data_IF_632774710838
#
_entry.id   IF_632774710838
#
_cell.length_a   1.000
_cell.length_b   1.000
_cell.length_c   1.000
_cell.angle_alpha   90.00
_cell.angle_beta   90.00
_cell.angle_gamma   90.00
#
_symmetry.space_group_name_H-M   'P 1'
#
loop_
_entity.id
_entity.type
_entity.pdbx_description
1 polymer ?
#
# COMPACT_ATOMS: atom_id res chain seq x y z
N UNK A 1 -24.39 10.66 59.36
CA UNK A 1 -25.78 10.03 58.07
C UNK A 1 -26.17 8.85 57.96
N UNK A 2 -27.40 8.51 57.81
CA UNK A 2 -27.42 7.34 57.48
C UNK A 2 -27.00 5.91 57.21
N UNK A 3 -27.70 4.68 57.44
CA UNK A 3 -27.07 3.64 57.21
C UNK A 3 -28.67 3.76 55.67
N UNK A 4 -28.35 2.62 54.88
CA UNK A 4 -29.28 1.59 55.34
C UNK A 4 -29.07 -0.06 55.01
N UNK A 5 -29.60 -0.81 55.75
CA UNK A 5 -29.77 -2.51 55.58
C UNK A 5 -31.04 -2.20 54.74
N UNK A 6 -30.35 -4.03 54.16
CA UNK A 6 -31.53 -4.84 53.79
C UNK A 6 -31.92 -5.16 52.10
N UNK A 7 -32.26 -6.35 51.65
CA UNK A 7 -32.60 -7.37 52.55
C UNK A 7 -32.45 -8.79 52.55
N UNK A 8 -32.36 -9.79 52.89
CA UNK A 8 -32.49 -11.25 53.18
C UNK A 8 -32.55 -12.17 52.07
N UNK A 9 -31.53 -13.64 51.96
CA UNK A 9 -32.62 -14.58 51.80
C UNK A 9 -32.07 -15.88 52.00
N UNK A 10 -32.67 -16.58 52.78
CA UNK A 10 -32.19 -17.93 53.28
C UNK A 10 -33.19 -19.34 52.57
N UNK A 11 -31.83 -19.71 51.96
CA UNK A 11 -32.24 -21.14 51.50
C UNK A 11 -31.74 -22.34 52.64
N UNK A 12 -33.31 -22.17 53.06
CA UNK A 12 -33.52 -24.01 54.18
C UNK A 12 -33.29 -24.86 53.25
N UNK A 13 -32.28 -25.62 53.53
CA UNK A 13 -32.42 -27.03 53.12
C UNK A 13 -32.00 -27.82 54.22
N UNK A 14 -32.27 -28.48 54.58
CA UNK A 14 -32.56 -29.63 55.67
C UNK A 14 -32.02 -30.79 55.07
N UNK A 15 -30.88 -31.55 55.87
CA UNK A 15 -30.85 -32.68 56.24
C UNK A 15 -30.15 -33.59 58.02
N UNK A 16 -30.93 -33.55 58.55
CA UNK A 16 -30.49 -34.78 59.77
C UNK A 16 -29.03 -34.84 59.90
N UNK A 17 -28.45 -34.48 60.57
CA UNK A 17 -27.16 -35.76 60.98
C UNK A 17 -27.88 -36.36 62.35
N UNK A 18 -27.72 -38.05 61.99
CA UNK A 18 -27.33 -38.69 63.21
C UNK A 18 -26.97 -40.08 62.63
N UNK A 19 -26.12 -40.45 63.70
CA UNK A 19 -25.47 -41.60 64.11
C UNK A 19 -24.68 -42.47 63.32
N UNK A 20 -23.44 -42.70 63.62
CA UNK A 20 -22.75 -43.98 64.47
C UNK A 20 -21.70 -44.18 63.64
N UNK A 21 -20.23 -44.08 64.24
CA UNK A 21 -18.92 -44.88 64.20
C UNK A 21 -17.81 -44.37 65.00
N UNK A 22 -17.72 -44.62 66.12
CA UNK A 22 -16.87 -44.31 66.98
C UNK A 22 -14.91 -45.52 66.38
N UNK A 23 -14.15 -44.97 66.29
CA UNK A 23 -13.26 -45.67 66.12
C UNK A 23 -11.75 -45.15 66.11
N UNK A 24 -10.78 -44.59 67.06
CA UNK A 24 -9.50 -44.54 67.57
C UNK A 24 -8.54 -43.48 66.39
N UNK A 25 -7.32 -42.34 66.85
CA UNK A 25 -6.88 -41.56 67.21
C UNK A 25 -5.64 -41.31 66.50
N UNK A 26 -4.55 -40.65 66.09
CA UNK A 26 -3.72 -39.87 67.23
C UNK A 26 -3.78 -38.74 66.79
N UNK A 27 -2.95 -38.18 67.98
CA UNK A 27 -1.48 -37.18 67.96
C UNK A 27 -1.27 -35.79 67.28
N UNK A 28 -1.89 -34.78 68.06
CA UNK A 28 -0.93 -33.28 68.53
C UNK A 28 -0.34 -32.79 67.54
N UNK A 29 -0.36 -31.77 67.57
CA UNK A 29 -0.22 -30.06 67.44
C UNK A 29 1.21 -29.66 67.84
N UNK A 30 2.05 -29.11 67.66
CA UNK A 30 3.04 -28.27 67.74
C UNK A 30 3.68 -27.58 66.41
N UNK A 31 2.93 -26.84 66.45
CA UNK A 31 3.96 -25.21 66.41
C UNK A 31 5.29 -25.42 65.40
N UNK A 32 5.42 -24.73 64.69
CA UNK A 32 6.04 -23.39 64.11
C UNK A 32 7.60 -23.55 64.14
N UNK A 33 8.03 -23.55 62.76
CA UNK A 33 9.17 -22.88 61.80
C UNK A 33 9.66 -23.60 60.79
N UNK A 34 9.29 -23.10 59.56
CA UNK A 34 9.70 -23.33 58.42
C UNK A 34 10.79 -22.44 58.05
N UNK A 35 12.09 -22.68 57.66
CA UNK A 35 12.95 -21.48 57.21
C UNK A 35 13.27 -20.99 55.94
N UNK A 36 12.75 -19.88 55.69
CA UNK A 36 12.86 -18.96 54.26
C UNK A 36 14.92 -19.98 54.12
N UNK A 37 14.43 -19.99 52.74
CA UNK A 37 16.10 -19.95 52.23
C UNK A 37 16.88 -18.68 51.62
N UNK A 38 17.48 -18.35 52.01
CA UNK A 38 18.09 -16.83 51.48
C UNK A 38 19.05 -17.08 50.31
N UNK A 39 18.43 -16.82 48.94
CA UNK A 39 19.91 -17.16 48.25
C UNK A 39 20.56 -15.55 48.19
N UNK A 40 21.69 -16.44 48.74
CA UNK A 40 23.48 -15.68 48.98
C UNK A 40 23.92 -14.99 47.14
N UNK A 41 24.19 -13.84 47.34
CA UNK A 41 24.51 -12.87 46.23
C UNK A 41 25.83 -13.85 45.96
N UNK A 42 25.68 -13.53 44.50
CA UNK A 42 27.21 -13.31 43.81
C UNK A 42 26.26 -13.76 41.86
N UNK A 43 25.93 -12.42 41.17
CA UNK A 43 26.06 -12.17 39.71
C UNK A 43 25.92 -10.98 39.48
N UNK A 44 27.00 -10.18 39.70
CA UNK A 44 26.61 -8.79 38.74
C UNK A 44 27.16 -8.85 36.92
N UNK A 45 26.15 -8.65 36.27
CA UNK A 45 26.54 -8.35 35.24
C UNK A 45 27.31 -7.47 34.90
N UNK A 46 28.61 -7.47 34.46
CA UNK A 46 29.43 -6.25 34.15
C UNK A 46 29.08 -5.48 33.02
N UNK A 47 28.94 -4.17 33.64
CA UNK A 47 28.62 -3.45 32.64
C UNK A 47 30.13 -2.68 32.42
N UNK A 48 30.35 -3.30 30.78
CA UNK A 48 31.98 -2.79 29.98
C UNK A 48 31.06 -1.50 29.47
N UNK A 49 31.50 0.05 30.01
CA UNK A 49 31.38 1.03 29.43
C UNK A 49 32.45 1.05 28.30
N UNK A 50 32.89 0.97 26.64
CA UNK A 50 33.73 1.06 26.03
C UNK A 50 33.97 2.71 25.49
N UNK A 51 34.80 2.92 26.75
CA UNK A 51 35.32 4.55 26.59
C UNK A 51 36.67 4.39 25.53
N UNK A 52 36.81 4.85 24.59
CA UNK A 52 37.87 4.84 23.72
C UNK A 52 39.22 5.51 24.72
N UNK A 53 40.30 4.81 24.43
CA UNK A 53 41.76 5.06 25.12
C UNK A 53 42.06 6.15 24.55
N UNK A 54 42.78 7.42 25.04
CA UNK A 54 43.47 8.05 24.62
C UNK A 54 45.18 7.62 24.57
N UNK A 55 45.79 8.20 23.95
CA UNK A 55 47.61 8.52 24.23
C UNK A 55 47.77 9.28 23.38
N UNK A 56 48.01 10.43 23.95
CA UNK A 56 49.11 10.98 24.12
C UNK A 56 49.34 12.20 23.22
N UNK A 57 49.48 13.55 23.97
CA UNK A 57 50.01 14.55 23.62
C UNK A 57 50.82 15.39 22.76
N UNK A 58 49.93 16.44 21.82
CA UNK A 58 51.05 17.14 21.28
C UNK A 58 50.00 18.50 21.74
N UNK A 59 51.02 19.48 22.08
CA UNK A 59 50.83 20.97 22.33
C UNK A 59 49.91 21.60 22.01
N UNK A 60 49.21 22.76 22.86
CA UNK A 60 48.65 24.13 22.28
C UNK A 60 49.64 24.67 21.57
N UNK A 61 48.17 25.00 20.05
CA UNK A 61 48.36 26.18 19.76
C UNK A 61 47.09 26.41 19.17
N UNK A 62 46.29 27.74 19.23
CA UNK A 62 45.33 28.40 19.31
C UNK A 62 45.78 29.11 17.59
N UNK A 63 45.30 29.09 16.52
CA UNK A 63 45.55 29.74 15.34
C UNK A 63 44.14 29.52 14.56
N UNK A 64 43.56 30.37 13.87
CA UNK A 64 42.68 30.64 13.03
C UNK A 64 43.35 30.03 11.73
N UNK A 65 42.44 28.71 11.58
CA UNK A 65 42.12 28.97 9.46
C UNK A 65 41.12 28.23 9.20
N UNK A 66 40.25 29.56 8.34
CA UNK A 66 39.66 29.30 7.12
C UNK A 66 39.27 28.09 6.70
N UNK A 67 38.54 27.25 6.79
CA UNK A 67 38.10 25.97 5.73
C UNK A 67 37.59 26.59 4.78
N UNK A 68 38.16 27.03 3.48
CA UNK A 68 37.64 27.41 2.04
C UNK A 68 36.04 26.38 1.64
N UNK A 69 35.33 26.77 0.76
CA UNK A 69 34.32 26.65 0.12
C UNK A 69 34.27 25.72 -0.34
N UNK A 70 33.00 24.51 -0.84
CA UNK A 70 32.52 24.15 -1.80
C UNK A 70 31.06 24.06 -1.71
N UNK A 71 30.76 24.45 -1.52
CA UNK A 71 29.12 24.88 -1.51
C UNK A 71 28.19 25.51 -2.68
N UNK A 72 28.63 25.45 -3.93
CA UNK A 72 28.12 25.88 -4.63
C UNK A 72 27.37 24.84 -6.05
N UNK A 73 26.45 24.61 -5.59
CA UNK A 73 25.37 23.55 -6.84
C UNK A 73 24.91 25.03 -7.69
N UNK A 74 25.35 25.13 -9.02
CA UNK A 74 24.28 25.81 -10.13
C UNK A 74 23.14 26.07 -10.08
N UNK A 75 22.10 27.13 -9.68
CA UNK A 75 20.81 26.89 -9.50
C UNK A 75 20.82 26.99 -10.89
N UNK A 76 19.81 26.03 -11.73
CA UNK A 76 19.88 26.30 -12.69
C UNK A 76 18.18 26.94 -13.19
N UNK A 77 18.54 28.10 -13.01
CA UNK A 77 17.32 29.10 -13.04
C UNK A 77 18.07 30.52 -13.17
N UNK A 78 18.77 30.37 -14.42
CA UNK A 78 19.03 31.70 -15.16
C UNK A 78 19.90 31.59 -16.19
N UNK A 79 19.93 32.30 -16.98
CA UNK A 79 20.18 32.02 -18.47
C UNK A 79 19.69 31.32 -19.73
N UNK A 80 18.73 32.08 -20.39
CA UNK A 80 18.55 31.71 -21.21
C UNK A 80 17.00 32.44 -21.92
N UNK A 81 17.63 33.42 -22.91
CA UNK A 81 16.42 33.93 -23.81
C UNK A 81 15.54 33.61 -23.98
N UNK A 82 14.34 34.55 -24.64
CA UNK A 82 13.16 33.92 -25.05
C UNK A 82 13.29 34.38 -26.69
N UNK A 83 13.91 33.27 -27.33
CA UNK A 83 14.09 33.77 -28.82
C UNK A 83 12.33 33.51 -29.32
N UNK A 84 12.43 34.53 -29.94
CA UNK A 84 11.36 35.20 -30.77
C UNK A 84 10.94 34.40 -32.15
N UNK A 85 10.59 33.47 -32.41
CA UNK A 85 9.98 32.79 -33.72
C UNK A 85 9.96 33.78 -34.48
N UNK A 86 10.52 34.37 -35.51
CA UNK A 86 10.42 35.28 -36.60
C UNK A 86 9.64 34.23 -37.51
N UNK A 87 8.32 34.83 -37.81
CA UNK A 87 7.36 34.22 -38.90
C UNK A 87 8.00 34.30 -40.27
N UNK A 88 7.96 34.09 -41.16
CA UNK A 88 8.02 34.23 -42.52
C UNK A 88 7.30 34.89 -43.09
N UNK A 89 7.37 35.88 -43.69
CA UNK A 89 6.17 37.14 -44.12
C UNK A 89 5.55 36.34 -45.75
N UNK A 90 4.04 36.18 -45.18
CA UNK A 90 3.29 35.77 -46.13
C UNK A 90 3.19 36.32 -47.89
N UNK A 91 3.90 35.78 -48.65
CA UNK A 91 3.54 36.84 -49.86
C UNK A 91 2.30 37.25 -50.11
N UNK A 92 2.14 38.28 -50.57
CA UNK A 92 0.72 39.13 -50.98
C UNK A 92 0.47 38.29 -52.53
N UNK A 93 -0.67 37.01 -52.49
CA UNK A 93 -0.94 36.89 -53.97
C UNK A 93 -2.38 37.54 -54.33
N UNK A 94 -2.04 39.04 -55.35
CA UNK A 94 -2.85 39.11 -56.56
C UNK A 94 -3.88 38.90 -56.78
N UNK A 95 -4.51 40.19 -56.44
CA UNK A 95 -6.05 41.26 -56.68
C UNK A 95 -5.99 40.39 -58.24
N UNK A 96 -7.20 40.21 -58.45
CA UNK A 96 -7.57 39.89 -59.86
C UNK A 96 -8.72 41.11 -60.31
N UNK A 97 -8.26 41.97 -60.91
CA UNK A 97 -8.85 43.04 -61.88
C UNK A 97 -9.83 42.37 -62.74
N UNK A 98 -10.93 43.39 -62.97
CA UNK A 98 -11.94 42.80 -64.05
C UNK A 98 -11.44 42.86 -65.68
N UNK A 99 -11.79 41.93 -66.45
CA UNK A 99 -11.61 42.18 -68.03
C UNK A 99 -12.90 41.17 -68.58
N UNK A 100 -13.93 42.42 -68.69
CA UNK A 100 -14.93 41.83 -69.58
C UNK A 100 -14.78 42.05 -70.83
N UNK A 101 -15.22 40.58 -71.98
CA UNK A 101 -15.62 40.74 -73.24
C UNK A 101 -17.25 40.43 -73.54
N UNK A 102 -17.64 41.18 -73.98
CA UNK A 102 -18.96 40.56 -74.45
C UNK A 102 -19.42 39.62 -75.55
N UNK A 103 -19.78 38.74 -75.80
CA UNK A 103 -19.98 37.34 -76.81
C UNK A 103 -21.56 37.18 -76.79
N UNK A 104 -21.99 37.54 -77.62
CA UNK A 104 -23.17 37.70 -78.63
C UNK A 104 -24.05 36.42 -78.77
N UNK A 105 -25.09 36.07 -78.01
CA UNK A 105 -26.11 34.97 -78.15
C UNK A 105 -26.40 33.97 -79.43
N UNK A 106 -25.30 33.21 -79.58
CA UNK A 106 -25.93 32.36 -80.82
C UNK A 106 -26.97 31.30 -80.52
N UNK A 107 -28.25 31.41 -81.13
CA UNK A 107 -29.47 30.64 -81.51
C UNK A 107 -29.42 29.24 -81.70
N UNK A 108 -29.29 28.14 -81.70
CA UNK A 108 -29.37 26.82 -81.98
C UNK A 108 -30.71 26.36 -81.92
N UNK A 109 -31.18 26.04 -83.03
CA UNK A 109 -32.41 25.50 -83.37
C UNK A 109 -32.77 24.18 -82.81
N UNK A 110 -33.88 24.09 -82.27
CA UNK A 110 -34.59 22.95 -81.74
C UNK A 110 -34.02 21.32 -82.25
N UNK A 111 -33.51 20.77 -82.18
CA UNK A 111 -33.00 19.54 -82.23
C UNK A 111 -34.63 18.83 -81.22
N UNK A 112 -35.26 17.98 -82.12
CA UNK A 112 -36.08 17.49 -81.77
C UNK A 112 -35.89 16.05 -80.77
N UNK A 113 -36.88 15.86 -80.23
CA UNK A 113 -36.76 14.77 -79.50
C UNK A 113 -35.83 13.75 -79.69
N UNK A 114 -34.89 13.63 -79.18
CA UNK A 114 -33.79 12.55 -78.93
C UNK A 114 -34.11 11.57 -77.98
N UNK A 115 -34.75 10.22 -77.62
CA UNK A 115 -35.03 9.41 -76.78
C UNK A 115 -33.77 9.91 -75.62
N UNK A 116 -34.83 9.50 -74.16
CA UNK A 116 -34.01 9.67 -73.23
C UNK A 116 -33.48 8.11 -73.36
N UNK A 117 -31.96 8.98 -72.74
CA UNK A 117 -31.19 7.54 -72.61
C UNK A 117 -31.24 6.67 -71.33
N UNK A 118 -31.46 5.53 -71.10
CA UNK A 118 -31.86 4.61 -69.62
C UNK A 118 -31.15 5.03 -68.65
N UNK A 119 -31.61 6.29 -68.24
CA UNK A 119 -31.41 5.87 -66.53
C UNK A 119 -30.82 5.10 -65.62
N UNK A 120 -29.60 4.57 -65.73
CA UNK A 120 -29.04 3.41 -65.32
C UNK A 120 -29.47 3.45 -63.91
N UNK A 121 -29.76 3.23 -63.41
CA UNK A 121 -29.93 2.47 -61.86
C UNK A 121 -29.28 2.46 -61.27
N UNK A 122 -28.12 3.13 -60.99
CA UNK A 122 -26.64 2.89 -60.25
C UNK A 122 -26.81 2.09 -59.18
N UNK A 123 -26.64 0.83 -58.86
CA UNK A 123 -26.71 0.08 -58.16
C UNK A 123 -26.59 0.16 -56.71
N UNK A 124 -27.01 0.88 -55.95
CA UNK A 124 -27.07 1.50 -54.80
C UNK A 124 -26.51 -0.34 -53.71
N UNK A 125 -26.85 -1.39 -53.83
CA UNK A 125 -26.44 -2.47 -53.57
C UNK A 125 -24.50 -2.52 -53.70
N UNK A 126 -23.94 -1.98 -54.73
CA UNK A 126 -22.68 -1.64 -54.79
C UNK A 126 -22.12 -0.85 -53.01
N UNK A 127 -22.46 0.05 -53.06
CA UNK A 127 -22.62 1.10 -51.97
C UNK A 127 -22.90 0.41 -50.71
N UNK A 128 -23.91 -0.16 -50.35
CA UNK A 128 -24.50 -0.98 -49.08
C UNK A 128 -23.22 -2.07 -49.00
N UNK A 129 -22.93 -2.91 -49.72
CA UNK A 129 -22.05 -3.93 -50.00
C UNK A 129 -20.57 -3.40 -49.10
N UNK A 130 -19.79 -2.42 -49.74
CA UNK A 130 -18.93 -1.76 -49.59
C UNK A 130 -18.97 -1.18 -47.88
N UNK A 131 -20.37 -0.78 -47.70
CA UNK A 131 -20.73 -0.34 -45.86
C UNK A 131 -20.40 -1.37 -45.30
N UNK A 132 -21.03 -2.67 -45.90
CA UNK A 132 -20.93 -3.84 -44.75
C UNK A 132 -19.37 -4.58 -44.79
N UNK A 133 -18.50 -4.23 -45.81
CA UNK A 133 -17.23 -4.49 -45.78
C UNK A 133 -16.66 -3.53 -44.71
N UNK A 134 -16.85 -2.36 -44.68
CA UNK A 134 -16.28 -1.54 -43.85
C UNK A 134 -16.73 -1.63 -42.59
N UNK A 135 -18.00 -2.08 -42.40
CA UNK A 135 -18.21 -2.57 -40.78
C UNK A 135 -17.78 -3.59 -40.45
N UNK A 136 -17.87 -4.65 -41.23
CA UNK A 136 -17.36 -5.43 -40.24
C UNK A 136 -15.32 -5.49 -40.42
N UNK A 137 -14.71 -4.90 -41.32
CA UNK A 137 -13.34 -4.77 -40.87
C UNK A 137 -13.11 -3.85 -39.62
N UNK A 138 -13.98 -2.95 -39.14
CA UNK A 138 -14.46 -1.98 -38.11
C UNK A 138 -14.81 -3.07 -37.13
N UNK A 139 -15.53 -3.43 -36.89
CA UNK A 139 -15.84 -4.45 -36.65
C UNK A 139 -14.88 -5.51 -35.67
N UNK A 140 -14.19 -6.16 -36.81
CA UNK A 140 -13.13 -6.88 -36.47
C UNK A 140 -11.54 -6.32 -35.81
N UNK A 141 -11.11 -5.13 -36.26
CA UNK A 141 -10.32 -4.06 -35.90
C UNK A 141 -10.69 -3.94 -33.79
N UNK A 142 -12.04 -3.43 -33.65
CA UNK A 142 -12.61 -3.07 -32.86
C UNK A 142 -12.33 -4.04 -31.58
N UNK A 143 -12.83 -5.85 -32.23
CA UNK A 143 -12.60 -7.03 -31.71
C UNK A 143 -11.33 -7.52 -31.33
N UNK A 144 -10.49 -7.08 -31.97
CA UNK A 144 -9.06 -6.92 -32.38
C UNK A 144 -8.59 -6.33 -30.98
N UNK A 145 -8.89 -5.16 -31.22
CA UNK A 145 -8.12 -4.13 -29.91
C UNK A 145 -8.61 -4.68 -28.60
N UNK A 146 -10.06 -4.94 -28.07
CA UNK A 146 -10.35 -5.47 -26.89
C UNK A 146 -10.00 -6.43 -26.75
N UNK A 147 -9.58 -7.76 -28.27
CA UNK A 147 -8.99 -8.73 -27.08
C UNK A 147 -7.35 -9.16 -27.31
N UNK A 148 -6.80 -7.53 -27.60
CA UNK A 148 -5.21 -7.16 -27.40
C UNK A 148 -5.09 -6.63 -26.10
N UNK A 149 -6.33 -5.56 -25.53
CA UNK A 149 -6.34 -4.74 -24.22
C UNK A 149 -6.83 -5.82 -23.45
N UNK A 150 -7.54 -6.78 -23.77
CA UNK A 150 -8.02 -7.53 -22.61
C UNK A 150 -6.47 -8.54 -22.23
N UNK A 151 -5.62 -9.08 -23.06
CA UNK A 151 -4.30 -9.46 -22.57
C UNK A 151 -3.17 -8.56 -22.12
N UNK A 152 -3.89 -7.17 -22.38
CA UNK A 152 -3.02 -5.97 -22.01
C UNK A 152 -3.50 -5.30 -20.80
N UNK A 153 -4.12 -6.13 -19.60
CA UNK A 153 -3.74 -5.41 -18.21
C UNK A 153 -2.73 -4.65 -17.99
N UNK A 154 -2.42 -3.40 -17.77
CA UNK A 154 -1.14 -2.88 -17.31
C UNK A 154 -0.68 -4.01 -16.18
N UNK A 155 0.54 -4.61 -16.27
CA UNK A 155 1.11 -5.08 -15.78
C UNK A 155 1.37 -4.59 -14.33
N UNK A 156 0.58 -4.36 -13.43
CA UNK A 156 1.66 -3.45 -11.59
C UNK A 156 2.44 -4.34 -11.61
N UNK A 157 3.61 -4.34 -11.75
CA UNK A 157 4.76 -4.91 -11.55
C UNK A 157 4.93 -5.65 -10.39
N UNK A 158 5.53 -6.61 -10.23
CA UNK A 158 5.25 -7.97 -9.09
C UNK A 158 5.86 -6.90 -7.41
N UNK A 159 7.29 -5.98 -8.08
CA UNK A 159 7.03 -4.95 -7.31
C UNK A 159 5.92 -4.14 -6.26
N UNK A 160 5.26 -3.35 -7.30
CA UNK A 160 4.03 -2.67 -6.83
C UNK A 160 3.63 -3.65 -6.42
N UNK A 161 2.84 -4.48 -6.46
CA UNK A 161 2.45 -5.69 -5.68
C UNK A 161 2.66 -5.84 -4.23
N UNK A 162 3.78 -6.27 -4.55
CA UNK A 162 4.29 -6.27 -2.85
C UNK A 162 4.39 -5.00 -1.66
N UNK A 163 4.53 -3.82 -2.63
CA UNK A 163 4.21 -2.76 -1.91
C UNK A 163 2.79 -2.41 -1.69
N UNK A 164 2.11 -2.75 -2.37
CA UNK A 164 0.44 -2.53 -2.11
C UNK A 164 -0.01 -3.88 -1.16
N UNK A 165 0.45 -4.67 -0.94
CA UNK A 165 0.14 -5.52 0.24
C UNK A 165 0.86 -4.85 1.37
N UNK A 166 1.81 -4.45 1.85
CA UNK A 166 3.12 -4.01 2.53
C UNK A 166 1.66 -3.09 3.06
N UNK A 167 1.21 -2.08 2.19
CA UNK A 167 0.69 -0.47 2.45
C UNK A 167 -0.64 -1.04 3.31
N UNK A 168 -1.65 -2.25 2.89
CA UNK A 168 -2.72 -3.21 2.98
C UNK A 168 -2.28 -3.58 4.48
N UNK A 169 -1.67 -4.03 5.08
CA UNK A 169 -1.24 -4.14 5.90
C UNK A 169 -1.14 -4.01 7.34
N UNK A 170 -0.11 -2.44 6.44
CA UNK A 170 -0.11 -1.41 7.75
C UNK A 170 -1.67 -0.72 7.98
N UNK A 171 -1.70 -0.59 7.19
CA UNK A 171 -3.50 0.19 6.94
C UNK A 171 -4.25 -0.46 8.29
N UNK A 172 -4.35 -1.95 7.86
CA UNK A 172 -5.16 -3.34 8.68
C UNK A 172 -4.48 -3.87 10.20
N UNK A 173 -3.37 -3.08 10.09
CA UNK A 173 -2.88 -3.06 11.48
C UNK A 173 -3.58 -1.79 12.46
N UNK A 174 -3.50 -0.75 11.75
CA UNK A 174 -3.88 0.65 12.12
C UNK A 174 -5.49 0.69 12.44
N UNK A 175 -6.20 0.17 11.53
CA UNK A 175 -7.66 0.05 11.63
C UNK A 175 -8.08 -0.93 12.40
N UNK A 176 -7.55 -1.96 13.03
CA UNK A 176 -7.83 -3.40 13.65
C UNK A 176 -8.59 -4.31 12.53
N UNK A 177 -8.35 -4.10 11.31
CA UNK A 177 -9.38 -4.80 10.33
C UNK A 177 -8.44 -6.57 10.00
N UNK A 178 -9.47 -7.43 11.11
CA UNK A 178 -8.69 -8.94 11.34
C UNK A 178 -8.86 -9.90 10.48
N UNK A 179 -10.04 -9.07 9.47
CA UNK A 179 -10.27 -10.24 8.47
C UNK A 179 -9.42 -9.70 7.37
N UNK A 180 -8.59 -8.36 6.84
CA UNK A 180 -7.78 -8.32 5.75
C UNK A 180 -6.40 -8.99 6.47
N UNK A 181 -6.68 -8.52 8.11
CA UNK A 181 -4.91 -9.51 8.20
C UNK A 181 -5.23 -11.02 8.06
N UNK A 182 -5.75 -11.80 7.99
CA UNK A 182 -5.89 -13.15 8.04
C UNK A 182 -5.77 -13.46 6.78
N UNK A 183 -6.29 -12.48 6.03
CA UNK A 183 -5.98 -12.58 4.30
C UNK A 183 -4.89 -12.53 4.04
N UNK A 184 -4.04 -11.55 4.22
CA UNK A 184 -3.08 -11.34 3.40
C UNK A 184 -1.50 -11.33 4.36
N UNK A 185 -1.89 -12.52 5.09
CA UNK A 185 -0.80 -12.97 5.88
C UNK A 185 -0.86 -14.11 5.67
N UNK A 186 0.38 -14.87 6.42
CA UNK A 186 0.83 -16.36 6.19
C UNK A 186 1.27 -16.79 7.62
N UNK A 187 1.42 -18.50 7.55
CA UNK A 187 2.64 -18.64 8.49
C UNK A 187 2.06 -18.80 10.02
N UNK A 188 3.23 -18.67 10.53
CA UNK A 188 3.24 -17.92 12.09
C UNK A 188 2.26 -16.84 12.57
N UNK A 189 2.42 -15.75 11.73
CA UNK A 189 1.76 -14.24 11.41
C UNK A 189 0.47 -14.43 11.41
N UNK A 190 -0.39 -15.36 10.50
CA UNK A 190 -1.43 -15.45 10.08
C UNK A 190 -2.19 -16.34 11.31
N UNK A 191 -1.18 -17.10 11.74
CA UNK A 191 -2.06 -17.98 12.99
C UNK A 191 -1.90 -17.39 14.47
N UNK A 192 -1.58 -15.90 14.69
CA UNK A 192 -1.41 -14.99 15.76
C UNK A 192 -2.70 -14.15 15.53
N UNK A 193 -3.19 -13.93 14.62
CA UNK A 193 -4.78 -13.55 14.00
C UNK A 193 -5.84 -14.52 14.13
N UNK A 194 -6.21 -15.48 13.71
CA UNK A 194 -6.92 -16.60 13.65
C UNK A 194 -7.33 -17.28 15.28
N UNK A 195 -6.39 -17.11 16.26
CA UNK A 195 -6.55 -17.23 17.62
C UNK A 195 -7.54 -16.64 17.95
N UNK A 196 -7.77 -15.21 17.70
CA UNK A 196 -8.98 -14.56 17.93
C UNK A 196 -10.24 -14.27 17.08
N UNK A 197 -11.81 -14.04 18.06
CA UNK A 197 -12.82 -13.55 17.26
C UNK A 197 -12.57 -12.27 17.46
N UNK A 198 -13.68 -11.87 16.45
CA UNK A 198 -13.90 -10.25 16.32
C UNK A 198 -14.11 -9.34 17.64
N UNK A 199 -14.69 -10.12 18.25
CA UNK A 199 -14.62 -9.22 19.70
C UNK A 199 -13.49 -8.99 20.50
N UNK A 200 -12.78 -10.05 20.72
CA UNK A 200 -11.56 -10.25 21.31
C UNK A 200 -10.62 -9.20 20.56
N UNK A 201 -10.46 -9.28 19.21
CA UNK A 201 -10.09 -8.72 18.41
C UNK A 201 -10.22 -7.17 18.74
N UNK A 202 -10.97 -6.94 18.68
CA UNK A 202 -11.68 -5.47 18.64
C UNK A 202 -11.49 -4.98 20.41
N UNK A 203 -11.51 -5.72 20.93
CA UNK A 203 -11.41 -5.37 22.28
C UNK A 203 -9.78 -5.03 22.33
N UNK A 204 -8.69 -6.17 22.03
CA UNK A 204 -7.57 -5.78 22.26
C UNK A 204 -6.94 -4.96 21.34
N UNK A 205 -7.47 -4.32 20.40
CA UNK A 205 -6.73 -3.62 19.04
C UNK A 205 -7.33 -2.10 19.74
N UNK A 206 -8.32 -2.02 20.44
CA UNK A 206 -8.81 -0.90 21.06
C UNK A 206 -7.90 -0.36 22.15
N UNK A 207 -7.10 -1.46 22.66
CA UNK A 207 -5.88 -1.08 24.25
C UNK A 207 -5.01 -0.76 23.58
N UNK A 208 -4.70 -1.52 22.13
CA UNK A 208 -3.03 -1.22 21.61
C UNK A 208 -3.00 0.08 21.22
N UNK A 209 -4.67 1.10 20.60
CA UNK A 209 -4.46 2.03 19.39
C UNK A 209 -4.68 2.78 20.69
N UNK A 210 -5.25 2.83 21.43
CA UNK A 210 -5.43 4.32 22.41
C UNK A 210 -4.04 4.80 23.36
N UNK A 211 -3.21 3.33 23.67
CA UNK A 211 -1.78 3.54 24.13
C UNK A 211 -0.66 3.96 22.67
N UNK A 212 -1.17 4.07 21.38
CA UNK A 212 -0.77 4.09 19.96
C UNK A 212 0.89 2.78 20.48
N UNK A 213 0.31 1.57 20.48
CA UNK A 213 1.60 0.16 20.70
C UNK A 213 1.73 -0.15 19.69
N UNK A 214 1.32 0.69 18.39
CA UNK A 214 1.38 -0.75 16.56
C UNK A 214 2.49 0.02 16.22
N UNK A 215 3.14 -0.74 15.14
CA UNK A 215 4.47 -0.25 14.26
C UNK A 215 3.08 0.49 13.61
N UNK A 216 4.10 1.42 12.97
CA UNK A 216 3.66 2.32 11.78
C UNK A 216 4.90 2.28 10.39
N UNK A 217 3.97 2.11 8.84
CA UNK A 217 5.15 1.91 7.98
C UNK A 217 5.71 2.98 7.80
N UNK A 218 6.57 3.98 7.53
CA UNK A 218 7.19 4.96 7.11
C UNK A 218 7.53 4.92 5.44
N UNK A 219 7.91 4.24 5.20
CA UNK A 219 8.56 3.82 4.03
C UNK A 219 9.42 2.76 3.40
N UNK A 220 8.88 2.18 2.17
CA UNK A 220 8.98 0.71 1.82
C UNK A 220 10.25 1.32 1.32
N UNK A 221 11.43 0.94 1.40
CA UNK A 221 12.99 1.49 0.74
C UNK A 221 13.69 0.72 -0.12
N UNK A 222 13.32 -0.90 0.08
CA UNK A 222 13.71 -1.44 -1.27
C UNK A 222 12.91 -2.65 -1.33
N UNK A 223 12.83 -3.20 -2.47
CA UNK A 223 11.88 -4.41 -2.57
C UNK A 223 12.45 -5.57 -3.76
N UNK A 224 12.46 -6.59 -3.31
CA UNK A 224 13.43 -7.77 -4.27
C UNK A 224 12.52 -8.68 -3.95
N UNK A 225 12.19 -9.43 -5.77
CA UNK A 225 11.07 -10.42 -6.16
C UNK A 225 11.71 -11.30 -6.10
N UNK A 226 11.92 -12.97 -5.63
CA UNK A 226 12.60 -13.80 -6.52
C UNK A 226 11.75 -15.10 -6.50
N UNK A 227 11.01 -14.89 -7.92
CA UNK A 227 10.13 -16.12 -8.22
C UNK A 227 8.72 -15.54 -7.10
N UNK A 228 7.51 -16.79 -6.69
CA UNK A 228 6.89 -16.20 -5.63
C UNK A 228 7.35 -16.36 -4.25
N UNK A 229 8.51 -15.51 -3.59
CA UNK A 229 9.32 -14.88 -2.92
C UNK A 229 9.37 -13.63 -2.91
N UNK A 230 9.29 -12.41 -2.25
CA UNK A 230 9.60 -11.15 -2.25
C UNK A 230 10.29 -11.12 -0.95
N UNK A 231 11.58 -10.11 -0.62
CA UNK A 231 11.65 -9.54 0.80
C UNK A 231 11.81 -7.85 0.18
N UNK A 232 11.32 -7.29 1.46
CA UNK A 232 11.19 -5.75 1.17
C UNK A 232 11.56 -5.11 2.38
N UNK A 233 12.57 -4.33 2.86
CA UNK A 233 13.23 -3.21 3.35
C UNK A 233 12.15 -1.88 3.51
N UNK A 234 11.98 -1.83 5.27
CA UNK A 234 11.04 -1.26 5.34
C UNK A 234 11.36 -0.31 6.37
N UNK A 235 11.66 1.00 6.79
CA UNK A 235 11.39 1.92 7.57
C UNK A 235 10.17 1.93 8.80
N UNK A 236 10.22 1.45 9.77
CA UNK A 236 8.82 2.06 10.77
C UNK A 236 9.45 2.19 12.31
N UNK A 237 8.06 2.49 12.79
CA UNK A 237 8.46 3.33 14.07
C UNK A 237 6.80 2.82 14.56
N UNK A 238 7.05 3.36 16.24
CA UNK A 238 6.41 3.07 17.19
C UNK A 238 4.82 4.52 17.09
N UNK A 239 3.84 4.06 16.77
CA UNK A 239 2.96 5.23 16.60
C UNK A 239 2.91 6.71 17.75
N UNK A 240 3.15 5.78 19.25
CA UNK A 240 3.31 6.95 20.10
C UNK A 240 4.83 7.72 19.93
N UNK A 241 5.87 7.18 19.16
CA UNK A 241 7.37 7.79 19.30
C UNK A 241 7.54 7.73 17.65
N UNK A 242 7.14 8.87 16.60
CA UNK A 242 7.15 8.70 15.36
C UNK A 242 9.01 9.21 15.05
N UNK A 243 9.39 9.88 15.60
CA UNK A 243 10.86 10.32 15.89
C UNK A 243 11.71 9.08 15.81
N UNK A 244 11.48 8.00 16.69
CA UNK A 244 12.48 6.92 16.50
C UNK A 244 12.43 5.64 15.69
N UNK A 245 13.01 5.81 14.26
CA UNK A 245 12.89 5.12 13.31
C UNK A 245 13.49 3.66 13.28
N UNK A 246 13.29 2.79 12.90
CA UNK A 246 13.86 1.44 12.67
C UNK A 246 13.94 0.58 11.12
N UNK A 247 14.37 0.30 10.78
CA UNK A 247 14.57 -0.53 9.65
C UNK A 247 14.39 -1.94 10.03
N UNK A 248 13.03 -2.84 9.35
CA UNK A 248 12.53 -3.99 9.14
C UNK A 248 12.55 -4.51 8.19
N UNK A 249 13.31 -5.91 7.87
CA UNK A 249 12.77 -6.58 6.46
C UNK A 249 11.32 -7.55 6.86
N UNK A 250 10.45 -7.09 5.60
CA UNK A 250 9.40 -7.94 5.28
C UNK A 250 9.43 -9.09 4.37
N UNK A 251 9.00 -10.50 5.12
CA UNK A 251 8.65 -11.81 4.07
C UNK A 251 8.07 -12.15 3.54
N UNK A 252 8.14 -11.78 2.00
CA UNK A 252 6.10 -11.78 1.12
C UNK A 252 6.44 -13.12 0.15
N UNK A 253 4.87 -13.97 0.49
CA UNK A 253 5.12 -15.28 -0.46
C UNK A 253 4.20 -15.20 -1.34
N UNK A 254 4.15 -15.35 -2.89
CA UNK A 254 3.11 -15.26 -3.83
C UNK A 254 1.89 -16.41 -3.74
N UNK A 255 0.70 -16.59 -2.86
CA UNK A 255 0.10 -18.09 -2.66
C UNK A 255 -1.74 -17.44 -2.90
N UNK A 256 -1.96 -18.17 -3.30
CA UNK A 256 -3.91 -18.14 -3.31
C UNK A 256 -3.75 -16.85 -3.96
N UNK A 257 -3.03 -17.36 -5.60
CA UNK A 257 -2.84 -16.04 -6.34
C UNK A 257 -2.61 -14.20 -5.66
N UNK A 258 -2.68 -14.54 -4.69
CA UNK A 258 -1.74 -12.95 -4.23
C UNK A 258 -0.68 -12.83 -3.49
N UNK A 259 -0.41 -11.64 -3.10
CA UNK A 259 0.95 -11.68 -2.55
C UNK A 259 0.65 -11.62 -0.51
N UNK A 260 1.03 -12.21 0.35
CA UNK A 260 1.00 -12.10 1.24
C UNK A 260 2.25 -12.12 2.66
N UNK A 261 2.23 -11.80 3.71
CA UNK A 261 3.17 -11.43 4.57
C UNK A 261 3.16 -12.78 5.25
N UNK A 262 4.73 -13.04 5.25
CA UNK A 262 5.03 -14.67 5.70
C UNK A 262 6.22 -14.76 6.29
N UNK A 263 6.35 -13.52 7.08
CA UNK A 263 7.97 -13.56 8.49
C UNK A 263 8.02 -14.33 8.97
N UNK A 264 9.26 -14.84 8.82
CA UNK A 264 9.71 -16.53 9.84
C UNK A 264 9.74 -15.64 11.28
N UNK A 265 9.08 -16.31 12.51
CA UNK A 265 9.61 -16.03 13.73
C UNK A 265 11.12 -15.45 13.71
N UNK A 266 10.87 -14.72 14.84
CA UNK A 266 13.04 -14.15 14.64
C UNK A 266 13.37 -15.17 15.90
N UNK A 267 14.58 -15.60 15.40
CA UNK A 267 15.25 -17.24 16.09
C UNK A 267 15.97 -16.85 17.59
#
# INVERSE_FOLDING_TARGET
MSNPTGPDQPDENTDAAEHAGEGTPPADADAETEILPEPETDHEPATEVMAPADPGTHDQTSEEQSGERRFTAPSGFDAGSTQIINRPNDPATEVFAAAQKPVAPQMIPPRGEAPKPPQKRRSWGWVAAIIVVIAALAAIAILGTILLTRTSTPAVSQEDMVRSTIEEFDIAVQNGDLSTLRSITCGATRDSYVRYDEKAWADTHSRVAAAKQYPVVASIDQVVVNGDHAEANVTTFMAYAPQTRSTRSFDLEFRDEQWKICQAPAS
#
